data_IF_900857569827
#
_entry.id   IF_900857569827
#
_cell.length_a   1.000
_cell.length_b   1.000
_cell.length_c   1.000
_cell.angle_alpha   90.00
_cell.angle_beta   90.00
_cell.angle_gamma   90.00
#
_symmetry.space_group_name_H-M   'P 1'
#
loop_
_entity.id
_entity.type
_entity.pdbx_description
1 polymer ?
#
# COMPACT_ATOMS: atom_id res chain seq x y z
N UNK A 1 -15.57 1.70 18.72
CA UNK A 1 -16.40 1.28 17.56
C UNK A 1 -17.24 0.23 17.41
N UNK A 2 -18.23 -0.01 17.95
CA UNK A 2 -19.20 -1.35 17.77
C UNK A 2 -19.43 -0.97 16.38
N UNK A 3 -19.31 -1.79 15.74
CA UNK A 3 -19.95 -1.62 13.73
C UNK A 3 -19.19 -2.51 12.60
N UNK A 4 -18.08 -2.66 12.90
CA UNK A 4 -17.47 -3.15 12.47
C UNK A 4 -16.98 -4.77 12.37
N UNK A 5 -17.60 -5.75 10.78
CA UNK A 5 -17.19 -7.20 10.91
C UNK A 5 -15.42 -7.55 10.42
N UNK A 6 -15.57 -6.63 10.17
CA UNK A 6 -13.78 -6.60 9.70
C UNK A 6 -13.19 -5.31 9.56
N UNK A 7 -12.07 -5.49 10.67
CA UNK A 7 -11.01 -4.20 11.00
C UNK A 7 -9.72 -5.13 10.97
N UNK A 8 -9.19 -4.41 9.87
CA UNK A 8 -7.47 -5.39 9.93
C UNK A 8 -6.54 -4.24 9.59
N UNK A 9 -4.86 -4.68 9.79
CA UNK A 9 -4.24 -3.29 9.34
C UNK A 9 -3.34 -3.78 8.18
N UNK A 10 -2.51 -2.49 7.77
CA UNK A 10 -1.60 -3.60 6.81
C UNK A 10 -0.45 -2.25 6.65
N UNK A 11 0.47 -2.76 6.43
CA UNK A 11 1.71 -1.46 5.98
C UNK A 11 2.28 -1.17 4.57
N UNK A 12 1.74 0.28 3.91
CA UNK A 12 2.88 0.17 2.59
C UNK A 12 3.75 1.14 2.85
N UNK A 13 5.28 0.61 2.25
CA UNK A 13 5.97 1.20 2.18
C UNK A 13 6.14 1.45 0.45
N UNK A 14 6.89 2.70 0.02
CA UNK A 14 6.83 2.84 -1.56
C UNK A 14 8.36 4.09 -1.30
N UNK A 15 9.26 3.35 -2.22
CA UNK A 15 10.64 3.50 -2.09
C UNK A 15 10.82 3.84 -4.01
N UNK A 16 11.65 4.94 -4.07
CA UNK A 16 12.01 4.78 -5.15
C UNK A 16 13.62 6.02 -5.69
N UNK A 17 14.47 4.22 -6.28
CA UNK A 17 15.77 4.66 -6.34
C UNK A 17 16.51 4.88 -5.14
N UNK A 18 16.30 4.14 -3.75
CA UNK A 18 16.17 4.51 -2.56
C UNK A 18 16.25 5.22 -1.73
N UNK A 19 14.78 6.66 -2.40
CA UNK A 19 14.24 7.10 -1.42
C UNK A 19 12.84 6.78 -0.92
N UNK A 20 12.58 7.23 0.46
CA UNK A 20 11.07 6.77 0.33
C UNK A 20 9.73 7.65 -0.12
N UNK A 21 9.26 7.58 -0.48
CA UNK A 21 8.04 8.15 -0.78
C UNK A 21 6.98 8.27 0.05
N UNK A 22 6.56 9.60 0.80
CA UNK A 22 5.46 9.26 1.62
C UNK A 22 4.02 9.26 1.58
N UNK A 23 3.36 7.73 1.77
CA UNK A 23 1.96 7.55 1.85
C UNK A 23 1.58 8.25 2.67
N UNK A 24 0.53 9.35 2.10
CA UNK A 24 -0.68 10.60 2.61
C UNK A 24 -1.05 10.23 4.05
N UNK A 25 -1.35 10.84 4.65
CA UNK A 25 -2.23 11.36 5.89
C UNK A 25 -3.55 11.27 5.62
N UNK A 26 -4.69 10.81 5.90
CA UNK A 26 -6.15 11.12 5.65
C UNK A 26 -6.55 10.31 4.58
N UNK A 27 -6.31 9.64 3.49
CA UNK A 27 -6.15 8.83 2.38
C UNK A 27 -7.75 8.52 2.93
N UNK A 28 -8.33 8.44 1.79
CA UNK A 28 -9.83 7.77 1.95
C UNK A 28 -10.63 9.02 3.02
N UNK A 29 -10.12 9.72 3.63
CA UNK A 29 -11.20 10.72 5.02
C UNK A 29 -11.69 12.01 3.91
N UNK A 30 -12.80 11.57 4.29
CA UNK A 30 -13.96 13.49 4.12
C UNK A 30 -13.58 14.13 5.78
N UNK A 31 -12.90 14.98 5.91
CA UNK A 31 -12.75 15.37 7.22
C UNK A 31 -14.05 16.31 7.28
N UNK A 32 -14.45 17.35 6.26
CA UNK A 32 -15.94 18.35 6.38
C UNK A 32 -17.36 17.54 6.49
N UNK A 33 -17.13 15.93 6.01
CA UNK A 33 -18.44 15.62 6.29
C UNK A 33 -18.16 13.99 7.41
N UNK A 34 -16.79 14.11 7.56
CA UNK A 34 -16.41 13.06 8.59
C UNK A 34 -16.79 11.72 8.71
N UNK A 35 -16.65 11.21 7.44
CA UNK A 35 -16.89 10.16 6.86
C UNK A 35 -15.65 9.59 6.40
N UNK A 36 -15.32 7.97 6.25
CA UNK A 36 -13.90 7.75 5.47
C UNK A 36 -14.53 6.43 4.83
N UNK A 37 -13.90 6.51 3.51
CA UNK A 37 -13.90 5.02 2.92
C UNK A 37 -13.02 3.76 3.60
N UNK A 38 -13.68 2.22 3.56
CA UNK A 38 -13.41 1.34 4.00
C UNK A 38 -11.94 0.99 4.47
N UNK A 39 -11.23 1.92 3.23
CA UNK A 39 -9.80 1.64 3.48
C UNK A 39 -8.85 3.11 3.75
N UNK A 40 -8.30 3.46 4.50
CA UNK A 40 -8.25 4.88 4.99
C UNK A 40 -7.06 4.75 5.29
N UNK A 41 -5.85 5.81 5.57
CA UNK A 41 -4.71 5.91 6.16
C UNK A 41 -5.14 7.03 7.72
N UNK A 42 -4.34 6.94 8.80
CA UNK A 42 -5.10 8.39 9.77
C UNK A 42 -3.59 9.13 9.94
N UNK A 43 -2.42 8.27 9.22
CA UNK A 43 -1.51 9.50 9.60
C UNK A 43 -0.31 8.90 8.16
N UNK A 44 0.63 9.98 8.33
CA UNK A 44 1.66 9.28 7.25
C UNK A 44 3.31 8.19 7.28
N UNK A 45 2.73 7.13 8.76
CA UNK A 45 3.48 5.84 8.99
C UNK A 45 3.38 4.98 7.80
N UNK A 46 2.20 5.16 7.10
CA UNK A 46 1.64 4.15 6.08
C UNK A 46 0.70 2.89 6.34
N UNK A 47 0.63 3.30 7.73
CA UNK A 47 -0.16 2.42 8.06
C UNK A 47 -2.02 1.99 7.38
N UNK A 48 -2.64 0.87 6.56
CA UNK A 48 -4.09 1.68 5.59
C UNK A 48 -4.70 0.68 6.61
N UNK A 49 -6.08 0.76 7.15
CA UNK A 49 -6.74 0.84 7.89
C UNK A 49 -7.54 0.21 6.86
N UNK A 50 -8.41 -1.19 7.12
CA UNK A 50 -9.49 -1.48 6.37
C UNK A 50 -10.61 -2.30 7.35
N UNK A 51 -11.70 -1.27 7.72
CA UNK A 51 -13.02 -1.09 8.19
C UNK A 51 -13.99 -1.48 7.76
N UNK A 52 -14.93 -2.74 7.58
CA UNK A 52 -15.86 -2.46 7.22
C UNK A 52 -16.96 -3.40 7.98
N UNK A 53 -18.27 -2.98 7.80
CA UNK A 53 -19.48 -3.75 8.06
C UNK A 53 -20.04 -5.10 7.46
N UNK A 54 -18.84 -5.54 6.16
CA UNK A 54 -18.90 -6.62 5.89
C UNK A 54 -18.01 -7.41 5.72
N UNK A 55 -17.75 -9.18 5.78
CA UNK A 55 -16.24 -9.50 5.86
C UNK A 55 -16.73 -9.69 4.23
N UNK A 56 -15.62 -9.26 3.06
CA UNK A 56 -14.75 -8.98 1.55
C UNK A 56 -13.59 -8.90 1.48
N UNK A 57 -13.01 -9.70 0.65
CA UNK A 57 -11.68 -8.99 0.17
C UNK A 57 -11.73 -7.37 -0.07
N UNK A 58 -10.34 -7.04 0.09
CA UNK A 58 -10.33 -5.62 0.05
C UNK A 58 -8.88 -6.18 -1.12
N UNK A 59 -8.20 -4.78 -2.12
CA UNK A 59 -7.03 -4.95 -2.51
C UNK A 59 -6.54 -3.56 -2.63
N UNK A 60 -5.00 -3.50 -2.74
CA UNK A 60 -4.11 -2.54 -2.62
C UNK A 60 -4.53 -1.40 -3.67
N UNK A 61 -5.09 -1.66 -4.83
CA UNK A 61 -5.97 -1.32 -5.76
C UNK A 61 -7.19 0.27 -5.60
N UNK A 62 -8.04 -0.41 -4.30
CA UNK A 62 -8.86 0.15 -4.17
C UNK A 62 -8.15 1.29 -3.11
N UNK A 63 -7.27 1.09 -2.38
CA UNK A 63 -6.31 2.19 -1.70
C UNK A 63 -5.64 3.28 -2.52
N UNK A 64 -5.15 2.56 -3.63
CA UNK A 64 -4.39 3.67 -4.98
C UNK A 64 -5.94 4.32 -5.61
N UNK A 65 -7.04 4.25 -5.44
CA UNK A 65 -8.24 4.54 -5.91
C UNK A 65 -8.52 5.72 -5.14
N UNK A 66 -8.71 5.61 -3.98
CA UNK A 66 -8.52 6.96 -2.86
C UNK A 66 -7.64 7.46 -3.33
N UNK A 67 -6.23 7.27 -2.90
CA UNK A 67 -4.98 8.57 -3.35
C UNK A 67 -5.29 8.92 -4.71
N UNK A 68 -5.66 8.51 -5.71
CA UNK A 68 -5.92 8.74 -7.11
C UNK A 68 -4.66 8.80 -7.72
N UNK A 69 -3.70 7.72 -7.54
CA UNK A 69 -2.31 7.81 -7.51
C UNK A 69 -2.49 6.23 -8.73
N UNK A 70 -2.43 6.42 -10.05
CA UNK A 70 -2.07 5.06 -10.83
C UNK A 70 -1.72 3.77 -10.66
N UNK A 71 -2.46 2.56 -10.19
CA UNK A 71 -1.47 1.88 -9.69
C UNK A 71 -2.39 0.36 -11.01
N UNK A 72 -1.28 0.05 -11.91
CA UNK A 72 -1.76 -0.73 -12.78
C UNK A 72 -0.72 -2.10 -12.54
N UNK A 73 -1.14 -3.24 -13.73
CA UNK A 73 -0.50 -3.96 -13.79
C UNK A 73 0.90 -3.69 -14.58
N UNK A 74 2.10 -4.06 -13.76
CA UNK A 74 3.56 -3.29 -13.60
C UNK A 74 3.30 -1.98 -14.01
N UNK A 75 2.49 -1.05 -13.25
CA UNK A 75 2.37 0.27 -13.14
C UNK A 75 2.13 0.88 -11.79
N UNK A 76 3.17 1.98 -10.90
CA UNK A 76 2.54 2.82 -10.12
C UNK A 76 3.12 4.34 -10.70
N UNK A 77 2.10 4.86 -10.75
CA UNK A 77 2.17 6.66 -10.57
C UNK A 77 2.29 6.97 -12.11
N UNK A 78 3.59 6.81 -12.19
CA UNK A 78 4.32 7.51 -13.66
C UNK A 78 5.44 6.46 -13.80
N UNK A 79 5.71 5.72 -13.13
CA UNK A 79 6.64 4.49 -13.34
C UNK A 79 6.09 3.31 -13.94
N UNK A 80 6.89 3.09 -15.04
CA UNK A 80 6.13 1.74 -15.39
C UNK A 80 7.51 0.86 -15.93
N UNK A 81 7.11 -1.36 -15.58
CA UNK A 81 8.19 -1.89 -14.91
C UNK A 81 8.35 -1.94 -16.66
N UNK A 82 9.82 -1.76 -17.07
CA UNK A 82 10.60 -2.54 -18.42
C UNK A 82 10.52 -0.90 -18.99
N UNK A 83 10.22 0.38 -18.74
CA UNK A 83 10.12 1.58 -19.61
C UNK A 83 10.87 2.44 -18.59
N UNK A 84 11.68 3.21 -19.58
CA UNK A 84 12.32 4.68 -19.39
C UNK A 84 13.33 4.55 -18.01
N UNK A 85 14.26 2.77 -18.25
CA UNK A 85 15.12 1.99 -17.09
C UNK A 85 14.21 1.75 -16.03
N UNK A 86 13.54 1.13 -15.80
CA UNK A 86 12.60 1.91 -14.36
C UNK A 86 12.20 -0.24 -14.23
N UNK A 87 12.84 -0.30 -13.07
CA UNK A 87 12.12 -1.78 -12.58
C UNK A 87 10.98 -1.65 -10.93
N UNK A 88 9.69 -1.83 -11.60
CA UNK A 88 8.80 -2.17 -10.48
C UNK A 88 8.73 -3.72 -9.70
N UNK A 89 9.39 -3.41 -8.31
CA UNK A 89 9.41 -4.53 -7.51
C UNK A 89 8.13 -4.96 -6.38
N UNK A 90 7.59 -5.98 -6.31
CA UNK A 90 6.29 -6.01 -5.21
C UNK A 90 7.28 -7.16 -4.34
N UNK A 91 7.30 -6.54 -2.91
CA UNK A 91 7.60 -7.51 -1.62
C UNK A 91 6.04 -7.21 -0.93
N UNK A 92 6.05 -8.80 -0.41
CA UNK A 92 4.84 -8.79 0.79
C UNK A 92 5.93 -9.61 1.76
N UNK A 93 5.81 -9.33 3.45
CA UNK A 93 6.56 -9.68 4.26
C UNK A 93 8.10 -9.72 4.09
N UNK A 94 8.99 -8.41 3.67
CA UNK A 94 10.26 -8.69 3.20
C UNK A 94 10.25 -10.23 2.34
N UNK A 95 9.47 -10.59 1.15
CA UNK A 95 9.85 -11.66 -0.05
C UNK A 95 9.39 -10.67 -1.29
N UNK A 96 9.55 -11.19 -2.27
CA UNK A 96 9.39 -10.63 -3.08
C UNK A 96 8.19 -11.51 -3.88
N UNK A 97 7.29 -10.62 -4.33
CA UNK A 97 5.74 -11.20 -5.15
C UNK A 97 5.68 -10.87 -6.19
N UNK A 98 4.80 -11.96 -7.04
CA UNK A 98 4.82 -12.01 -8.25
C UNK A 98 3.12 -11.43 -8.59
N UNK A 99 2.42 -11.57 -7.03
CA UNK A 99 0.98 -11.15 -7.27
C UNK A 99 0.68 -9.74 -8.14
N UNK A 100 -0.26 -10.46 -9.12
CA UNK A 100 -0.30 -9.38 -10.10
C UNK A 100 -1.15 -7.56 -9.21
N UNK A 101 -0.79 -6.24 -9.59
CA UNK A 101 -0.45 -5.51 -9.48
C UNK A 101 -2.19 -4.58 -9.99
N UNK A 102 -3.35 -3.89 -10.03
CA UNK A 102 -3.47 -3.59 -8.94
C UNK A 102 -4.50 -4.70 -7.71
N UNK A 103 -4.47 -6.15 -7.71
CA UNK A 103 -5.04 -7.02 -7.39
C UNK A 103 -4.32 -7.99 -6.50
N UNK A 104 -3.59 -7.30 -5.52
CA UNK A 104 -2.99 -8.05 -4.35
C UNK A 104 -4.27 -7.45 -3.42
N UNK A 105 -4.50 -8.88 -2.76
CA UNK A 105 -5.34 -8.74 -1.08
C UNK A 105 -4.81 -8.29 -0.17
N UNK A 106 -5.51 -7.44 0.51
CA UNK A 106 -5.13 -6.78 1.59
C UNK A 106 -5.49 -8.19 2.76
N UNK A 107 -4.43 -8.53 4.15
CA UNK A 107 -4.58 -9.47 5.19
C UNK A 107 -3.82 -9.15 5.92
N UNK A 108 -4.28 -9.10 7.30
CA UNK A 108 -3.93 -7.99 8.60
C UNK A 108 -2.31 -8.90 8.88
N UNK A 109 -1.94 -7.17 9.51
CA UNK A 109 -0.40 -6.72 9.61
C UNK A 109 0.65 -7.61 8.71
N UNK A 110 0.07 -7.21 7.53
CA UNK A 110 0.59 -7.44 5.71
C UNK A 110 1.91 -6.50 6.26
N UNK A 111 3.15 -7.03 5.62
CA UNK A 111 3.77 -5.16 5.04
C UNK A 111 3.93 -5.51 3.45
N UNK A 112 3.90 -4.29 2.97
CA UNK A 112 3.64 -4.65 1.69
C UNK A 112 4.76 -2.67 1.43
N UNK A 113 5.88 -3.69 0.10
CA UNK A 113 6.46 -2.77 -0.67
C UNK A 113 6.34 -2.37 -1.67
N UNK A 114 6.40 -1.22 -2.61
CA UNK A 114 6.76 -1.30 -3.86
C UNK A 114 7.84 -0.58 -4.28
N UNK A 115 9.08 -0.94 -4.38
CA UNK A 115 10.06 -0.64 -4.46
C UNK A 115 10.60 -0.24 -6.30
N UNK A 116 10.60 0.71 -6.59
CA UNK A 116 11.04 1.24 -7.81
C UNK A 116 12.70 1.71 -7.64
N UNK A 117 13.18 1.17 -8.73
CA UNK A 117 14.52 1.33 -9.26
C UNK A 117 14.74 1.27 -10.42
N UNK A 118 16.13 2.06 -11.16
CA UNK A 118 16.67 2.13 -12.14
C UNK A 118 17.05 0.35 -12.89
N UNK A 119 17.05 0.12 -14.10
CA UNK A 119 17.59 -1.28 -14.35
C UNK A 119 18.58 -1.72 -14.19
N UNK A 120 19.08 -2.97 -13.74
CA UNK A 120 20.49 -3.76 -13.48
C UNK A 120 20.74 -3.28 -12.12
N UNK A 121 19.76 -2.59 -11.18
CA UNK A 121 19.62 -2.48 -9.80
C UNK A 121 18.83 -3.66 -9.26
N UNK A 122 19.53 -4.24 -8.05
CA UNK A 122 18.25 -5.08 -7.62
C UNK A 122 17.19 -4.80 -6.89
N UNK A 123 16.15 -4.58 -6.74
CA UNK A 123 15.60 -4.22 -5.63
C UNK A 123 15.58 -5.05 -4.52
N UNK A 124 15.78 -4.44 -3.04
CA UNK A 124 15.57 -5.24 -2.42
C UNK A 124 14.41 -4.38 -1.17
N UNK A 125 13.75 -5.61 -0.48
CA UNK A 125 12.70 -5.21 0.87
C UNK A 125 13.58 -3.74 1.21
N UNK A 126 12.62 -3.16 2.03
CA UNK A 126 12.89 -2.07 3.25
C UNK A 126 13.13 -2.87 4.35
N UNK A 127 13.65 -2.57 5.74
CA UNK A 127 13.40 -3.19 6.75
C UNK A 127 11.53 -3.66 7.11
N UNK A 128 11.33 -5.04 7.66
CA UNK A 128 10.14 -4.84 7.72
C UNK A 128 9.39 -4.36 8.91
N UNK A 129 8.39 -3.96 8.65
CA UNK A 129 7.23 -3.62 9.68
C UNK A 129 7.22 -3.26 11.15
N UNK A 130 7.57 -2.78 12.12
CA UNK A 130 7.30 -3.04 13.60
C UNK A 130 6.06 -3.01 13.90
N UNK A 131 5.19 -4.15 13.87
CA UNK A 131 4.37 -4.10 14.20
C UNK A 131 4.17 -4.29 15.96
N UNK A 132 5.01 -4.36 16.68
CA UNK A 132 5.08 -4.44 18.07
C UNK A 132 4.97 -3.16 18.57
N UNK A 133 5.83 -2.54 17.64
CA UNK A 133 5.57 -1.08 18.07
C UNK A 133 4.59 -0.26 17.51
N UNK A 134 3.91 -0.52 16.55
CA UNK A 134 2.46 0.56 16.60
C UNK A 134 1.53 -0.32 17.14
N UNK A 135 1.42 0.34 17.81
CA UNK A 135 0.19 0.30 19.19
C UNK A 135 -0.99 -0.68 19.19
#
# INVERSE_FOLDING_TARGET
MEGDVLHIHQHLSITIDGSAVTVPANLGVDPLQGTMSALHTHDTSGIIHVESATQRPFTLGQLFTEWGVRLKAHTIGPYVDGADDRRVTLFVDGKRSDTPLPALRLADRQDIDIVVTSHGRKATAPAPFDWAAAG
#
